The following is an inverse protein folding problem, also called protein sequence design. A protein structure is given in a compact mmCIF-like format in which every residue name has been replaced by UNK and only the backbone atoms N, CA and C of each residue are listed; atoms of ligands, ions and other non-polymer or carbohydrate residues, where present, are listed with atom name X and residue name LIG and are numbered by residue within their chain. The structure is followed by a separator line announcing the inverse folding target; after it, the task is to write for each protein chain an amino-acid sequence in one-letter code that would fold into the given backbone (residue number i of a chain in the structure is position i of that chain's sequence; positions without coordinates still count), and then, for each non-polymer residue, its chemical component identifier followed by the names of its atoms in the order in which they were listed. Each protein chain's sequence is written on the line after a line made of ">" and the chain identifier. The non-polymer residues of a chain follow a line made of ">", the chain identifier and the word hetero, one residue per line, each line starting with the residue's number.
data_IF_801279837456
#
_entry.id   IF_801279837456
#
_cell.length_a   1.000
_cell.length_b   1.000
_cell.length_c   1.000
_cell.angle_alpha   90.00
_cell.angle_beta   90.00
_cell.angle_gamma   90.00
#
_symmetry.space_group_name_H-M   'P 1'
#
loop_
_entity.id
_entity.type
_entity.pdbx_description
1 polymer ?
#
# COMPACT_ATOMS: atom_id res chain seq x y z
N UNK A 1 19.26 -8.82 9.69
CA UNK A 1 17.87 -8.68 8.89
C UNK A 1 18.14 -7.79 7.09
N UNK A 2 18.23 -8.64 6.37
CA UNK A 2 17.92 -7.95 4.70
C UNK A 2 16.82 -6.89 4.86
N UNK A 3 18.03 -5.91 4.43
CA UNK A 3 16.83 -4.55 4.29
C UNK A 3 15.42 -5.47 3.55
N UNK A 4 14.32 -4.68 3.22
CA UNK A 4 13.43 -4.28 2.64
C UNK A 4 12.59 -6.38 2.38
N UNK A 5 13.43 -6.92 3.76
CA UNK A 5 11.62 -8.37 3.64
C UNK A 5 10.70 -8.45 4.90
N UNK A 6 9.83 -8.91 4.62
CA UNK A 6 8.84 -9.73 5.77
C UNK A 6 8.62 -11.35 5.68
N UNK A 7 9.01 -11.73 7.40
CA UNK A 7 8.95 -13.02 7.21
C UNK A 7 7.83 -13.52 8.12
N UNK A 8 6.77 -14.46 7.33
CA UNK A 8 5.84 -15.24 8.22
C UNK A 8 6.19 -16.32 8.97
N UNK A 9 5.14 -16.66 9.54
CA UNK A 9 5.20 -18.22 10.05
C UNK A 9 3.61 -18.43 9.72
N UNK A 10 3.53 -19.54 8.91
CA UNK A 10 1.85 -19.79 9.08
C UNK A 10 1.71 -21.30 8.86
N UNK A 11 1.28 -22.26 10.00
CA UNK A 11 1.40 -23.87 10.20
C UNK A 11 2.48 -24.22 9.54
N UNK A 12 3.51 -23.58 10.92
CA UNK A 12 4.94 -23.86 11.11
C UNK A 12 5.76 -23.52 9.19
N UNK A 13 5.16 -23.26 8.66
CA UNK A 13 5.78 -22.74 7.24
C UNK A 13 6.15 -21.33 7.04
N UNK A 14 7.57 -21.39 6.84
CA UNK A 14 7.84 -19.70 6.56
C UNK A 14 7.75 -19.30 5.25
N UNK A 15 7.15 -17.89 5.19
CA UNK A 15 6.41 -17.06 4.25
C UNK A 15 7.26 -16.06 3.92
N UNK A 16 8.05 -15.74 2.93
CA UNK A 16 8.85 -14.40 2.39
C UNK A 16 7.80 -13.65 1.52
N UNK A 17 7.85 -12.34 2.28
CA UNK A 17 7.28 -11.14 1.50
C UNK A 17 8.53 -9.92 1.45
N UNK A 18 8.61 -9.82 0.17
CA UNK A 18 9.43 -8.82 -0.31
C UNK A 18 9.41 -7.68 -1.63
N UNK A 19 9.81 -6.53 -1.61
CA UNK A 19 9.41 -6.39 -2.95
C UNK A 19 9.08 -6.90 -4.24
N UNK A 20 9.34 -7.96 -4.74
CA UNK A 20 9.30 -8.53 -5.49
C UNK A 20 7.88 -9.05 -5.69
N UNK A 21 7.40 -9.86 -4.26
CA UNK A 21 6.33 -10.51 -3.94
C UNK A 21 5.47 -9.40 -4.37
N UNK A 22 5.73 -8.11 -3.74
CA UNK A 22 4.86 -7.51 -3.54
C UNK A 22 4.40 -6.46 -5.18
N UNK A 23 5.45 -6.46 -6.02
CA UNK A 23 5.46 -6.43 -7.26
C UNK A 23 4.54 -7.37 -8.34
N UNK A 24 4.00 -8.46 -7.67
CA UNK A 24 3.93 -9.51 -8.49
C UNK A 24 2.47 -9.83 -7.94
N UNK A 25 1.86 -9.24 -7.12
CA UNK A 25 0.78 -9.30 -6.65
C UNK A 25 0.03 -7.75 -6.99
N UNK A 26 0.72 -7.13 -6.99
CA UNK A 26 0.10 -5.67 -6.96
C UNK A 26 0.40 -5.11 -8.52
N UNK A 27 1.12 -5.63 -9.21
CA UNK A 27 1.60 -5.45 -10.71
C UNK A 27 2.02 -3.79 -10.92
N UNK A 28 2.41 -3.18 -9.44
CA UNK A 28 2.50 -2.10 -9.64
C UNK A 28 4.22 -1.69 -9.83
N UNK A 29 4.83 -0.78 -9.98
CA UNK A 29 6.31 -0.63 -10.92
C UNK A 29 7.16 -0.45 -9.53
N UNK A 30 8.07 -1.48 -9.43
CA UNK A 30 8.79 -1.58 -8.19
C UNK A 30 10.44 -0.98 -8.40
N UNK A 31 10.64 -0.75 -9.21
CA UNK A 31 12.22 -0.72 -9.85
C UNK A 31 12.35 0.82 -9.98
N UNK A 32 13.48 1.32 -9.71
CA UNK A 32 13.68 2.74 -10.24
C UNK A 32 13.38 2.89 -11.68
N UNK A 33 13.32 3.60 -12.31
CA UNK A 33 13.62 3.92 -13.37
C UNK A 33 15.42 4.36 -13.32
N UNK A 34 15.99 3.70 -14.13
CA UNK A 34 17.40 3.59 -14.05
C UNK A 34 17.76 4.98 -13.94
N UNK A 35 18.55 5.25 -13.02
CA UNK A 35 19.08 5.95 -12.12
C UNK A 35 19.39 7.26 -13.37
N UNK A 36 18.77 8.39 -12.83
CA UNK A 36 19.39 9.81 -12.67
C UNK A 36 20.01 9.88 -10.92
N UNK A 37 21.01 9.76 -11.21
CA UNK A 37 22.13 9.81 -9.78
C UNK A 37 22.27 11.32 -9.93
N UNK A 38 21.04 11.57 -9.51
CA UNK A 38 20.77 12.78 -8.32
C UNK A 38 20.71 12.81 -6.90
N UNK A 39 21.39 12.82 -5.85
CA UNK A 39 21.44 12.73 -4.59
C UNK A 39 20.22 13.55 -4.33
N UNK A 40 19.05 13.38 -4.06
CA UNK A 40 17.90 13.93 -3.77
C UNK A 40 17.32 12.89 -3.15
N UNK A 41 17.84 13.18 -1.52
CA UNK A 41 16.08 12.63 -1.00
C UNK A 41 15.28 14.26 -1.53
N UNK A 42 14.81 13.94 -2.41
CA UNK A 42 13.61 15.07 -2.59
C UNK A 42 12.73 15.05 -0.97
N UNK A 43 13.04 15.85 0.02
CA UNK A 43 11.80 15.62 0.99
C UNK A 43 10.42 15.43 0.65
N UNK A 44 9.75 14.62 1.02
CA UNK A 44 8.60 14.99 0.96
C UNK A 44 7.77 16.28 1.85
N UNK A 45 8.88 16.81 2.34
CA UNK A 45 8.11 18.22 2.50
C UNK A 45 8.53 19.18 1.85
N UNK A 46 8.36 19.34 0.58
CA UNK A 46 8.22 19.76 -0.56
C UNK A 46 7.10 21.26 -0.18
N UNK A 47 7.08 22.68 0.18
CA UNK A 47 6.16 23.13 -0.10
C UNK A 47 5.48 23.69 -1.36
N UNK A 48 3.97 23.83 -0.93
CA UNK A 48 2.86 24.06 -2.34
C UNK A 48 3.80 24.84 -3.72
N UNK A 49 3.60 23.87 -4.50
CA UNK A 49 4.11 24.87 -5.71
C UNK A 49 3.03 25.25 -6.91
N UNK A 50 3.60 25.06 -8.09
CA UNK A 50 2.11 25.72 -9.34
C UNK A 50 1.28 25.01 -8.99
N UNK A 51 1.82 23.37 -9.41
CA UNK A 51 0.63 22.87 -9.38
C UNK A 51 0.10 21.97 -8.15
N UNK A 52 0.00 22.54 -6.68
CA UNK A 52 -0.94 22.48 -5.94
C UNK A 52 -1.85 23.84 -5.96
N UNK A 53 -1.20 24.95 -6.45
CA UNK A 53 -2.67 26.02 -6.71
C UNK A 53 -3.37 25.84 -7.25
N UNK A 54 -2.77 25.42 -8.08
CA UNK A 54 -3.52 25.00 -9.79
C UNK A 54 -4.56 24.22 -9.70
N UNK A 55 -4.20 23.17 -8.81
CA UNK A 55 -5.21 22.03 -8.27
C UNK A 55 -6.34 22.60 -7.66
N UNK A 56 -5.55 23.10 -6.40
CA UNK A 56 -6.68 23.09 -5.22
C UNK A 56 -6.94 24.66 -4.41
N UNK A 57 -6.73 25.98 -5.71
CA UNK A 57 -7.00 27.05 -5.40
C UNK A 57 -6.76 27.85 -4.21
N UNK A 58 -5.55 27.33 -3.49
CA UNK A 58 -5.39 27.88 -2.15
C UNK A 58 -3.87 27.41 -2.13
N UNK A 59 -2.91 27.87 -0.86
CA UNK A 59 -1.91 27.99 -0.31
C UNK A 59 -1.69 27.14 0.70
N UNK A 60 -2.95 26.32 1.62
CA UNK A 60 -3.14 25.66 2.88
C UNK A 60 -2.63 24.59 2.73
N UNK A 61 -1.34 23.72 2.78
CA UNK A 61 -1.03 22.71 2.85
C UNK A 61 -1.92 21.35 3.53
N UNK A 62 -2.88 21.68 4.28
CA UNK A 62 -4.07 20.71 5.27
C UNK A 62 -4.84 20.18 4.41
N UNK A 63 -5.11 20.13 2.70
CA UNK A 63 -5.97 19.57 1.90
C UNK A 63 -5.69 17.87 2.47
N UNK A 64 -6.73 17.55 2.57
CA UNK A 64 -6.86 16.13 2.35
C UNK A 64 -7.39 15.23 1.48
N UNK A 65 -7.33 13.91 1.47
CA UNK A 65 -7.88 12.74 0.51
C UNK A 65 -9.62 13.32 0.48
N UNK A 66 -10.01 13.12 1.64
CA UNK A 66 -11.67 13.30 1.35
C UNK A 66 -12.45 14.98 0.92
N UNK A 67 -11.00 15.68 0.67
CA UNK A 67 -11.28 16.97 0.11
C UNK A 67 -11.29 16.54 -1.16
N UNK A 68 -10.17 16.01 -1.78
CA UNK A 68 -10.36 15.74 -2.94
C UNK A 68 -11.17 14.80 -3.90
N UNK A 69 -12.09 13.92 -2.92
CA UNK A 69 -12.91 13.15 -3.71
C UNK A 69 -14.54 14.33 -3.54
N UNK A 70 -14.37 14.68 -1.91
CA UNK A 70 -15.37 15.97 -2.66
C UNK A 70 -15.32 16.93 -3.94
N UNK A 71 -13.80 17.24 -4.10
CA UNK A 71 -13.87 17.98 -5.27
C UNK A 71 -14.40 17.17 -6.72
N UNK A 72 -13.75 15.65 -6.63
CA UNK A 72 -14.48 15.05 -8.10
C UNK A 72 -15.46 14.62 -7.99
N UNK A 73 -16.44 14.60 -6.73
CA UNK A 73 -18.13 14.72 -7.26
C UNK A 73 -19.09 16.23 -7.79
N UNK A 74 -17.59 17.43 -7.92
CA UNK A 74 -18.72 18.23 -8.16
C UNK A 74 -18.60 18.34 -9.84
N UNK A 75 -19.83 18.58 -10.08
CA UNK A 75 -20.23 18.44 -11.76
C UNK A 75 -19.64 19.64 -12.45
N UNK A 76 -19.24 20.68 -12.09
CA UNK A 76 -18.49 21.84 -12.66
C UNK A 76 -16.77 21.83 -12.46
N UNK A 77 -15.96 20.74 -11.69
CA UNK A 77 -14.79 20.54 -11.85
C UNK A 77 -14.48 20.46 -12.93
N UNK A 78 -13.21 21.32 -13.43
CA UNK A 78 -12.97 21.43 -14.83
C UNK A 78 -12.22 20.24 -15.26
N UNK A 79 -12.33 19.82 -16.33
CA UNK A 79 -11.92 18.69 -16.80
C UNK A 79 -10.55 17.94 -16.60
N UNK A 80 -9.49 18.91 -16.79
CA UNK A 80 -8.36 18.69 -16.78
C UNK A 80 -7.96 18.30 -15.36
N UNK A 81 -8.55 18.84 -14.67
CA UNK A 81 -8.36 18.74 -13.16
C UNK A 81 -8.79 17.08 -12.63
N UNK A 82 -9.63 16.13 -13.32
CA UNK A 82 -10.26 15.37 -13.17
C UNK A 82 -9.33 13.58 -12.88
N UNK A 83 -8.45 14.21 -13.84
CA UNK A 83 -7.42 12.71 -13.72
C UNK A 83 -6.32 13.11 -12.55
N UNK A 84 -6.10 14.21 -12.19
CA UNK A 84 -4.64 14.68 -11.55
C UNK A 84 -5.15 14.36 -10.10
N UNK A 85 -6.16 14.63 -10.04
CA UNK A 85 -7.08 14.52 -8.30
C UNK A 85 -7.21 12.94 -8.08
N UNK A 86 -8.04 11.99 -9.11
CA UNK A 86 -8.30 10.83 -8.83
C UNK A 86 -6.47 10.24 -8.99
N UNK A 87 -5.69 10.39 -9.25
CA UNK A 87 -4.46 9.93 -9.14
C UNK A 87 -3.92 10.08 -7.81
N UNK A 88 -4.35 11.17 -7.48
CA UNK A 88 -3.62 11.79 -5.97
C UNK A 88 -4.20 11.10 -5.01
N UNK A 89 -5.91 11.07 -4.93
CA UNK A 89 -6.56 10.34 -4.42
C UNK A 89 -6.06 8.60 -4.40
N UNK A 90 -5.91 8.17 -5.34
CA UNK A 90 -5.34 6.82 -5.42
C UNK A 90 -3.71 6.34 -4.29
N UNK A 91 -2.86 7.32 -4.51
CA UNK A 91 -1.72 7.32 -4.53
C UNK A 91 -1.62 7.75 -2.82
N UNK A 92 -2.08 9.12 -2.64
CA UNK A 92 -2.01 9.37 -0.96
C UNK A 92 -3.15 8.67 -0.04
N UNK A 93 -4.18 7.86 -0.95
CA UNK A 93 -5.58 7.97 -0.25
C UNK A 93 -5.29 5.95 0.33
N UNK A 94 -4.77 5.41 -0.63
CA UNK A 94 -4.44 4.24 -1.06
C UNK A 94 -3.17 3.49 -0.27
N UNK A 95 -2.17 4.00 -1.44
CA UNK A 95 -1.29 2.92 -1.84
C UNK A 95 -0.24 3.82 -0.26
N UNK A 96 0.24 5.16 -0.41
CA UNK A 96 1.44 5.54 0.38
C UNK A 96 0.46 6.42 1.61
N UNK A 97 -1.17 5.65 1.92
CA UNK A 97 -1.67 6.37 2.66
C UNK A 97 -0.48 6.22 4.82
N UNK A 98 -0.23 7.13 4.98
CA UNK A 98 0.73 7.64 5.64
C UNK A 98 0.38 7.79 7.33
N UNK A 99 -0.93 9.18 7.08
CA UNK A 99 -1.46 9.45 8.56
C UNK A 99 -2.70 9.39 8.55
N UNK A 100 -2.87 9.60 9.76
CA UNK A 100 -4.59 9.53 10.04
C UNK A 100 -5.81 10.72 9.66
N UNK A 101 -5.06 12.07 8.94
CA UNK A 101 -5.64 12.89 8.70
C UNK A 101 -5.66 12.63 7.14
N UNK A 102 -5.19 11.64 6.23
CA UNK A 102 -5.05 11.70 4.83
C UNK A 102 -4.76 12.98 4.16
N UNK A 103 -3.47 13.88 4.58
CA UNK A 103 -3.10 15.14 4.50
C UNK A 103 -2.75 14.81 2.73
N UNK A 104 -3.00 15.11 1.84
CA UNK A 104 -2.22 15.26 0.42
C UNK A 104 -0.66 15.50 0.38
N UNK A 105 -0.15 14.74 -0.36
CA UNK A 105 1.31 15.13 -0.09
C UNK A 105 2.09 16.09 -1.31
N UNK A 106 2.49 17.34 -0.78
CA UNK A 106 2.69 18.39 -1.97
C UNK A 106 3.58 17.78 -3.06
N UNK A 107 4.40 17.05 -2.52
CA UNK A 107 5.60 16.46 -3.89
C UNK A 107 4.87 15.39 -4.83
N UNK A 108 3.90 14.80 -4.36
CA UNK A 108 3.09 14.03 -5.78
C UNK A 108 2.26 14.78 -5.87
N UNK A 109 1.75 16.19 -5.75
CA UNK A 109 0.66 16.75 -6.23
C UNK A 109 1.95 17.39 -7.64
N UNK A 110 2.97 17.93 -7.50
CA UNK A 110 4.27 18.70 -8.20
C UNK A 110 4.76 17.37 -9.27
N UNK A 111 4.86 16.10 -8.67
CA UNK A 111 4.76 15.36 -10.32
C UNK A 111 3.90 15.55 -10.93
N UNK A 112 2.60 15.54 -10.43
CA UNK A 112 1.40 15.48 -12.10
C UNK A 112 1.73 17.08 -12.83
N UNK A 113 2.34 17.69 -13.11
CA UNK A 113 3.20 18.69 -13.77
C UNK A 113 3.40 17.59 -15.29
N UNK A 114 3.97 16.08 -15.04
CA UNK A 114 3.87 15.20 -15.97
C UNK A 114 3.48 14.08 -15.47
N UNK A 115 1.77 13.85 -16.21
CA UNK A 115 0.95 12.31 -15.46
C UNK A 115 2.21 11.54 -16.38
N UNK A 116 2.56 11.51 -17.68
CA UNK A 116 2.83 10.28 -17.74
C UNK A 116 4.21 10.01 -17.08
N UNK A 117 5.27 11.30 -16.54
CA UNK A 117 6.20 10.51 -15.76
C UNK A 117 5.63 9.72 -14.11
N UNK A 118 4.61 10.79 -13.63
CA UNK A 118 3.78 9.77 -12.75
C UNK A 118 3.45 9.01 -12.80
N UNK A 119 2.95 8.34 -13.76
CA UNK A 119 2.45 7.24 -13.84
C UNK A 119 3.27 5.66 -14.11
N UNK A 120 4.70 6.66 -14.42
CA UNK A 120 5.89 6.10 -14.53
C UNK A 120 6.80 5.90 -13.19
N UNK A 121 6.44 6.63 -12.62
CA UNK A 121 7.25 6.40 -10.98
C UNK A 121 6.93 5.32 -10.07
N UNK A 122 8.04 4.66 -9.82
CA UNK A 122 7.87 3.70 -8.67
C UNK A 122 6.82 3.45 -7.72
N UNK A 123 6.11 3.68 -7.72
CA UNK A 123 4.55 3.40 -6.72
C UNK A 123 4.48 2.59 -6.20
N UNK A 124 4.91 1.34 -6.45
CA UNK A 124 4.97 -0.16 -6.05
C UNK A 124 6.42 -0.15 -5.26
N UNK A 125 7.22 0.50 -4.83
CA UNK A 125 8.30 0.77 -4.20
C UNK A 125 7.60 1.73 -3.10
N UNK A 126 7.37 2.97 -3.11
CA UNK A 126 6.66 3.89 -2.27
C UNK A 126 5.83 3.26 -1.50
N UNK A 127 4.44 2.87 -2.01
CA UNK A 127 3.97 1.79 -1.34
C UNK A 127 4.01 0.84 -0.38
N UNK A 128 5.43 -0.21 -0.72
CA UNK A 128 5.76 -1.09 -0.10
C UNK A 128 6.89 -0.59 1.12
N UNK A 129 7.57 0.72 0.88
CA UNK A 129 8.39 1.28 2.30
C UNK A 129 7.74 1.71 3.09
N UNK A 130 6.73 2.53 2.38
CA UNK A 130 5.61 3.22 3.23
C UNK A 130 4.71 1.94 4.29
N UNK A 131 4.43 0.46 4.10
CA UNK A 131 3.76 0.17 4.81
C UNK A 131 4.84 -0.93 5.53
N UNK A 132 5.96 -1.00 5.10
CA UNK A 132 6.83 -2.12 5.56
C UNK A 132 7.57 -1.19 7.12
N UNK A 133 7.28 0.00 6.79
CA UNK A 133 7.70 1.12 7.92
C UNK A 133 6.94 1.01 9.15
N UNK A 134 5.51 0.18 8.38
CA UNK A 134 4.49 0.58 9.52
C UNK A 134 4.81 -0.93 10.62
N UNK A 135 5.36 -1.78 10.11
CA UNK A 135 4.95 -3.49 10.34
C UNK A 135 6.84 -3.52 10.95
N UNK A 136 7.87 -2.39 11.15
CA UNK A 136 9.10 -2.60 11.26
C UNK A 136 9.02 -1.74 12.88
N UNK A 137 10.13 -1.80 13.76
CA UNK A 137 10.44 -1.53 14.58
C UNK A 137 11.18 0.42 13.79
N UNK A 138 10.31 1.25 14.65
CA UNK A 138 10.88 2.73 13.65
C UNK A 138 12.39 2.84 13.83
N UNK A 139 13.09 3.37 12.86
CA UNK A 139 13.87 3.13 12.16
C UNK A 139 14.69 4.40 13.26
N UNK A 140 15.82 4.41 14.18
CA UNK A 140 16.29 5.60 14.91
C UNK A 140 17.34 6.01 14.91
N UNK A 141 17.18 7.39 14.43
CA UNK A 141 18.58 8.49 13.81
C UNK A 141 19.73 7.83 14.65
N UNK A 142 19.63 7.71 15.20
CA UNK A 142 21.26 7.22 16.44
C UNK A 142 21.08 5.18 16.80
N UNK A 143 21.94 4.67 16.21
CA UNK A 143 21.94 3.14 16.52
C UNK A 143 21.49 2.80 18.14
N UNK A 144 22.01 3.92 19.08
CA UNK A 144 21.80 3.59 20.39
C UNK A 144 20.91 3.89 21.05
N UNK A 145 19.51 3.84 20.36
CA UNK A 145 18.23 4.62 20.44
C UNK A 145 17.45 3.10 20.27
N UNK A 146 17.87 2.07 19.56
CA UNK A 146 17.45 0.90 19.17
C UNK A 146 16.51 0.09 20.09
N UNK A 147 17.00 0.08 21.79
CA UNK A 147 16.32 -0.27 22.31
C UNK A 147 14.73 0.17 22.77
N UNK A 148 14.79 1.77 22.42
CA UNK A 148 13.56 2.43 22.37
C UNK A 148 12.73 2.37 21.45
N UNK A 149 12.97 1.98 20.30
CA UNK A 149 12.72 1.58 18.73
C UNK A 149 11.84 -0.02 18.82
N UNK A 150 12.53 -0.78 19.43
CA UNK A 150 11.75 -2.34 19.88
C UNK A 150 10.72 -2.06 20.87
N UNK A 151 10.91 -1.58 21.98
CA UNK A 151 9.99 -1.06 22.71
C UNK A 151 8.74 -0.28 22.25
N UNK A 152 8.77 0.12 21.43
CA UNK A 152 7.87 0.72 20.97
C UNK A 152 7.04 -0.17 20.34
N UNK A 153 7.24 -0.65 19.54
CA UNK A 153 7.52 -2.03 18.80
C UNK A 153 6.42 -3.75 19.32
N UNK A 154 7.03 -3.73 20.60
CA UNK A 154 6.54 -4.25 21.93
C UNK A 154 5.76 -3.77 22.44
N UNK A 155 5.42 -2.51 22.40
CA UNK A 155 3.81 -2.18 22.50
C UNK A 155 3.16 -2.47 21.78
N UNK A 156 3.31 -2.00 20.59
CA UNK A 156 2.17 -2.07 19.64
C UNK A 156 1.85 -3.39 19.28
N UNK A 157 2.68 -4.11 19.44
CA UNK A 157 2.44 -6.14 19.22
C UNK A 157 1.38 -5.90 20.43
N UNK A 158 1.57 -5.98 21.36
CA UNK A 158 0.71 -6.19 23.04
C UNK A 158 -0.96 -5.39 23.25
N UNK A 159 -0.88 -4.69 21.55
CA UNK A 159 -2.16 -4.06 21.57
C UNK A 159 -3.27 -5.29 20.85
N UNK A 160 -4.88 -5.28 21.48
CA UNK A 160 -5.34 -6.43 20.55
C UNK A 160 -5.87 -5.74 19.21
N UNK A 161 -5.80 -4.62 18.79
CA UNK A 161 -5.85 -4.14 17.44
C UNK A 161 -4.81 -2.70 16.87
N UNK A 162 -4.71 -3.20 15.80
CA UNK A 162 -3.25 -2.38 15.00
C UNK A 162 -4.10 -1.83 14.15
N UNK A 163 -3.81 0.30 13.66
CA UNK A 163 -4.28 0.20 12.42
C UNK A 163 -2.84 0.37 11.72
N UNK A 164 -3.18 -0.61 10.57
CA UNK A 164 -2.25 -0.99 9.54
C UNK A 164 -2.16 0.30 8.28
N UNK A 165 -1.58 0.87 8.18
CA UNK A 165 -0.98 2.70 7.09
C UNK A 165 -0.13 2.24 6.24
N UNK A 166 -0.59 2.47 4.86
CA UNK A 166 0.38 2.14 3.83
C UNK A 166 -0.59 1.29 2.80
N UNK A 167 -0.36 0.38 2.48
CA UNK A 167 -1.36 0.01 1.15
C UNK A 167 -1.50 -1.99 1.96
N UNK A 168 -1.97 -2.66 2.95
CA UNK A 168 -1.91 -4.08 3.69
C UNK A 168 -2.67 -4.71 2.75
N UNK A 169 -3.60 -4.22 1.99
CA UNK A 169 -4.15 -5.29 0.63
C UNK A 169 -3.23 -5.89 -0.24
N UNK A 170 -2.11 -5.57 -0.13
CA UNK A 170 -0.86 -6.19 -0.75
C UNK A 170 -0.46 -7.62 -0.02
N UNK A 171 -0.47 -7.54 1.45
CA UNK A 171 -0.54 -8.56 2.79
C UNK A 171 -1.27 -9.69 2.23
N UNK A 172 -2.70 -9.19 2.12
CA UNK A 172 -3.98 -9.63 2.06
C UNK A 172 -3.86 -10.86 0.65
N UNK A 173 -3.85 -10.07 -0.29
CA UNK A 173 -3.30 -10.63 -1.79
C UNK A 173 -2.51 -11.99 -1.46
N UNK A 174 -1.35 -11.62 -0.86
CA UNK A 174 -0.09 -12.45 -0.41
C UNK A 174 -0.38 -13.86 -0.08
N UNK A 175 -1.25 -13.44 0.78
CA UNK A 175 -1.59 -14.52 1.80
C UNK A 175 -2.50 -15.47 1.48
N UNK A 176 -3.47 -14.82 0.24
CA UNK A 176 -4.44 -15.54 -0.90
C UNK A 176 -4.04 -16.62 -1.67
N UNK A 177 -2.70 -15.69 -1.86
CA UNK A 177 -1.77 -16.32 -2.83
C UNK A 177 -0.90 -17.67 -2.74
N UNK A 178 -0.36 -17.13 -1.89
CA UNK A 178 0.76 -18.30 -0.53
C UNK A 178 -0.20 -19.20 -0.16
N UNK A 179 -1.03 -19.30 -0.17
CA UNK A 179 -1.93 -19.67 1.11
C UNK A 179 -3.92 -20.04 0.33
N UNK A 180 -3.14 -21.24 -0.39
CA UNK A 180 -4.61 -21.60 -1.44
C UNK A 180 -5.96 -21.73 -0.24
N UNK A 181 -5.66 -22.26 0.25
CA UNK A 181 -6.83 -22.76 1.28
C UNK A 181 -7.51 -21.49 2.48
N UNK A 182 -7.02 -20.48 2.67
CA UNK A 182 -7.46 -19.49 2.73
C UNK A 182 -8.47 -18.49 1.76
N UNK A 183 -8.01 -18.59 0.19
CA UNK A 183 -8.88 -18.47 -0.77
C UNK A 183 -9.90 -18.90 -0.61
N UNK A 184 -9.89 -20.23 -0.20
CA UNK A 184 -10.96 -21.09 -0.58
C UNK A 184 -12.38 -20.73 0.83
N UNK A 185 -11.90 -19.74 2.06
CA UNK A 185 -12.78 -19.59 2.45
C UNK A 185 -13.59 -18.09 2.49
N UNK A 186 -13.03 -17.34 1.38
CA UNK A 186 -13.47 -15.93 1.03
C UNK A 186 -14.86 -16.35 0.61
N UNK A 187 -15.99 -15.47 0.16
CA UNK A 187 -17.36 -16.01 -0.79
C UNK A 187 -16.98 -15.62 -2.05
N UNK A 188 -17.29 -16.23 -2.78
CA UNK A 188 -17.14 -16.66 -4.46
C UNK A 188 -15.58 -16.25 -4.92
N UNK A 189 -15.02 -17.49 -4.39
CA UNK A 189 -13.29 -17.37 -4.88
C UNK A 189 -13.16 -17.04 -6.19
N UNK A 190 -14.23 -17.73 -6.87
CA UNK A 190 -13.66 -17.84 -8.44
C UNK A 190 -14.13 -16.68 -8.89
N UNK A 191 -15.07 -15.65 -8.48
CA UNK A 191 -15.37 -14.75 -9.19
C UNK A 191 -14.44 -13.49 -9.58
N UNK A 192 -14.36 -13.75 -10.65
CA UNK A 192 -12.89 -12.38 -11.51
C UNK A 192 -14.32 -11.47 -12.03
N UNK A 193 -15.23 -10.83 -12.33
CA UNK A 193 -16.08 -9.70 -12.74
C UNK A 193 -15.43 -8.77 -12.05
N UNK A 194 -15.06 -7.79 -13.35
CA UNK A 194 -14.50 -6.21 -12.47
C UNK A 194 -14.93 -5.64 -11.57
N UNK A 195 -15.10 -4.12 -11.41
CA UNK A 195 -15.71 -3.46 -10.88
C UNK A 195 -16.62 -2.62 -12.24
N UNK A 196 -16.29 -2.47 -13.39
CA UNK A 196 -16.51 -1.98 -14.92
C UNK A 196 -17.81 -2.80 -15.07
N UNK A 197 -17.79 -3.89 -15.10
CA UNK A 197 -19.09 -5.15 -15.17
C UNK A 197 -20.25 -5.40 -13.64
N UNK A 198 -19.65 -5.00 -12.56
CA UNK A 198 -20.32 -4.92 -11.89
C UNK A 198 -20.40 -4.17 -10.58
N UNK A 199 -20.77 -2.48 -11.24
CA UNK A 199 -20.12 -1.55 -9.99
C UNK A 199 -20.77 -1.35 -8.21
N UNK A 200 -22.15 -2.11 -8.48
CA UNK A 200 -22.91 -2.55 -6.94
C UNK A 200 -21.65 -3.41 -6.25
N UNK A 201 -20.86 -4.24 -6.60
CA UNK A 201 -19.95 -4.67 -5.85
C UNK A 201 -19.18 -4.01 -4.48
N UNK A 202 -19.65 -2.62 -5.09
CA UNK A 202 -18.86 -1.82 -4.01
C UNK A 202 -19.71 -1.07 -2.90
N UNK A 203 -21.15 -1.65 -2.91
CA UNK A 203 -21.80 -1.02 -1.78
C UNK A 203 -22.32 -1.20 -0.68
N UNK A 204 -21.75 -2.83 -0.04
CA UNK A 204 -21.38 -3.44 0.55
C UNK A 204 -19.89 -3.79 1.17
N UNK A 205 -19.96 -3.43 2.27
CA UNK A 205 -18.72 -3.48 3.29
C UNK A 205 -18.17 -5.17 3.60
N UNK A 206 -18.30 -6.43 3.08
CA UNK A 206 -18.02 -7.66 3.29
C UNK A 206 -16.77 -8.19 4.19
N UNK A 207 -16.67 -8.65 5.16
CA UNK A 207 -15.75 -9.24 5.78
C UNK A 207 -15.23 -10.70 4.85
N UNK A 208 -14.12 -10.29 4.56
CA UNK A 208 -13.90 -11.51 3.41
C UNK A 208 -13.28 -12.31 4.00
N UNK A 209 -12.41 -12.39 5.03
CA UNK A 209 -12.11 -13.57 6.08
C UNK A 209 -12.38 -13.19 7.83
N UNK A 210 -12.66 -14.51 8.75
CA UNK A 210 -13.08 -14.48 10.05
C UNK A 210 -11.62 -14.98 10.40
N UNK A 211 -11.15 -14.48 11.96
CA UNK A 211 -10.70 -15.08 12.40
C UNK A 211 -10.46 -16.76 12.43
N UNK A 212 -11.67 -17.42 12.78
CA UNK A 212 -11.80 -18.35 12.99
C UNK A 212 -11.63 -19.27 11.59
N UNK A 213 -11.54 -19.03 10.12
CA UNK A 213 -11.42 -19.59 9.20
C UNK A 213 -9.87 -19.24 9.24
N UNK A 214 -8.75 -18.36 9.60
CA UNK A 214 -7.91 -18.59 9.72
C UNK A 214 -7.06 -19.79 10.37
N UNK A 215 -7.38 -19.47 11.71
CA UNK A 215 -7.06 -20.48 12.52
C UNK A 215 -7.37 -22.26 12.20
N UNK A 216 -8.98 -22.15 11.60
CA UNK A 216 -9.28 -23.45 10.93
C UNK A 216 -8.00 -23.84 9.68
N UNK A 217 -7.76 -23.03 8.84
CA UNK A 217 -6.10 -23.19 7.89
C UNK A 217 -5.38 -23.42 8.16
N UNK A 218 -5.16 -22.58 9.50
CA UNK A 218 -3.26 -23.13 10.51
C UNK A 218 -3.07 -24.59 10.67
N UNK A 219 -4.21 -24.85 11.36
CA UNK A 219 -4.36 -25.94 11.99
C UNK A 219 -4.82 -26.93 11.26
N UNK A 220 -4.56 -27.24 10.35
CA UNK A 220 -4.88 -28.30 9.18
C UNK A 220 -3.55 -29.07 8.83
N UNK A 221 -3.69 -29.98 8.58
CA UNK A 221 -2.03 -31.12 8.73
C UNK A 221 -1.41 -31.05 7.20
N UNK A 222 -2.44 -30.29 6.16
CA UNK A 222 -1.54 -30.47 4.99
C UNK A 222 -1.93 -29.19 4.11
N UNK A 223 -1.60 -28.21 5.52
CA UNK A 223 -1.72 -26.58 4.34
C UNK A 223 -0.40 -26.74 3.79
N UNK A 224 -0.54 -26.28 2.14
CA UNK A 224 -0.04 -25.79 1.26
C UNK A 224 0.06 -24.51 1.29
N UNK A 225 1.63 -24.27 1.34
CA UNK A 225 2.19 -22.73 1.89
C UNK A 225 3.14 -22.82 0.46
N UNK A 226 3.13 -21.99 -0.57
CA UNK A 226 3.74 -21.38 -1.85
C UNK A 226 4.59 -20.21 -1.67
N UNK A 227 6.18 -20.92 -1.85
CA UNK A 227 6.73 -19.78 -1.91
C UNK A 227 7.13 -19.31 -2.99
N UNK A 228 6.29 -18.02 -3.29
CA UNK A 228 6.54 -16.97 -4.44
C UNK A 228 7.78 -17.34 -5.24
N UNK A 229 9.26 -17.63 -5.09
CA UNK A 229 10.14 -17.63 -5.35
C UNK A 229 10.54 -18.83 -6.54
N UNK A 230 9.02 -19.70 -6.48
CA UNK A 230 9.23 -21.06 -6.69
C UNK A 230 8.71 -21.41 -8.07
N UNK A 231 7.92 -20.43 -8.50
CA UNK A 231 6.48 -20.66 -9.23
C UNK A 231 6.36 -19.91 -10.60
N UNK A 232 7.83 -19.82 -11.06
CA UNK A 232 8.56 -18.83 -12.13
C UNK A 232 9.64 -19.15 -12.81
N UNK A 233 9.80 -20.86 -12.61
CA UNK A 233 10.78 -21.53 -13.41
C UNK A 233 10.05 -22.97 -14.15
N UNK A 234 8.63 -22.69 -14.24
CA UNK A 234 7.71 -23.74 -15.03
C UNK A 234 6.92 -22.84 -15.82
N UNK A 235 7.79 -22.16 -17.16
CA UNK A 235 6.76 -22.26 -18.29
C UNK A 235 7.83 -22.18 -19.39
#
# INVERSE_FOLDING_TARGET
>A
MRLYELWFLFADKPLRFSLREFGDITGLKCEPEREKVGNGSESIDATPGRMWKELFETEDEDVTVPDVLRMLERPSLPEWKRLPLALIALVDGLLVCGHKLLRVTPAYVEMLEDTRSFLQYPWGREAFVSTLSRLRPPQPSDPSKMDKSLSVMRLRLKQQSTACYGFPLALQLFAFKAIPSLLEKIPEPNKTTSFLQEPEGCDSTNALLNFEDILLVETQTEVQCCCLSYLQNRS
#
